data_IF_060557905754
#
_entry.id   IF_060557905754
#
_cell.length_a   1.000
_cell.length_b   1.000
_cell.length_c   1.000
_cell.angle_alpha   90.00
_cell.angle_beta   90.00
_cell.angle_gamma   90.00
#
_symmetry.space_group_name_H-M   'P 1'
#
loop_
_entity.id
_entity.type
_entity.pdbx_description
1 polymer ?
#
# COMPACT_ATOMS: atom_id res chain seq x y z
N UNK A 1 24.78 -7.97 -1.98
CA UNK A 1 23.60 -7.81 -2.91
C UNK A 1 21.98 -8.20 -1.78
N UNK A 2 21.31 -7.25 -1.65
CA UNK A 2 20.47 -7.36 -1.06
C UNK A 2 19.89 -8.30 -1.51
N UNK A 3 19.18 -9.71 -0.73
CA UNK A 3 18.24 -10.34 -1.52
C UNK A 3 16.39 -9.96 -1.28
N UNK A 4 15.64 -9.99 -1.98
CA UNK A 4 14.44 -9.61 -2.44
C UNK A 4 13.78 -11.23 -1.79
N UNK A 5 12.65 -10.84 -0.51
CA UNK A 5 12.25 -11.23 0.01
C UNK A 5 10.67 -11.39 -0.82
N UNK A 6 10.45 -10.69 -1.29
CA UNK A 6 8.86 -11.04 -2.35
C UNK A 6 8.38 -9.35 -3.19
N UNK A 7 7.49 -9.21 -4.04
CA UNK A 7 6.61 -8.26 -3.57
C UNK A 7 5.42 -8.13 -3.09
N UNK A 8 4.97 -6.88 -2.41
CA UNK A 8 4.04 -6.43 -2.02
C UNK A 8 3.21 -5.35 -2.88
N UNK A 9 2.29 -6.43 -3.57
CA UNK A 9 0.84 -5.07 -4.01
C UNK A 9 0.46 -4.40 -2.44
N UNK A 10 0.25 -3.32 -3.26
CA UNK A 10 -0.38 -2.25 -2.28
C UNK A 10 -1.72 -1.61 -3.21
N UNK A 11 -2.63 -2.02 -3.39
CA UNK A 11 -4.17 -1.50 -3.73
C UNK A 11 -4.87 -0.22 -2.68
N UNK A 12 -4.48 1.52 -3.44
CA UNK A 12 -4.82 2.78 -2.99
C UNK A 12 -6.42 2.52 -3.57
N UNK A 13 -7.33 2.31 -2.57
CA UNK A 13 -8.56 2.50 -3.53
C UNK A 13 -9.14 3.74 -3.61
N UNK A 14 -9.19 4.56 -2.07
CA UNK A 14 -9.81 5.79 -2.09
C UNK A 14 -9.12 6.81 -0.80
N UNK A 15 -9.78 7.89 -0.91
CA UNK A 15 -9.61 9.39 0.05
C UNK A 15 -10.45 9.74 0.46
N UNK A 16 -10.49 10.15 1.40
CA UNK A 16 -12.22 10.54 2.39
C UNK A 16 -11.89 11.87 3.36
N UNK A 17 -12.80 12.55 2.19
CA UNK A 17 -12.40 14.25 2.90
C UNK A 17 -10.76 14.72 3.03
N UNK A 18 -10.45 14.39 1.85
CA UNK A 18 -8.67 15.26 1.99
C UNK A 18 -8.89 16.98 1.91
N UNK A 19 -8.07 17.60 2.24
CA UNK A 19 -7.99 18.38 2.61
C UNK A 19 -8.18 19.50 1.31
N UNK A 20 -9.09 20.73 1.74
CA UNK A 20 -9.14 21.39 0.46
C UNK A 20 -7.92 22.20 0.27
N UNK A 21 -7.13 22.38 -0.59
CA UNK A 21 -5.59 23.29 -0.81
C UNK A 21 -5.43 24.15 -2.08
N UNK A 22 -6.33 24.16 -3.36
CA UNK A 22 -7.30 24.79 -3.71
C UNK A 22 -8.79 25.79 -3.24
N UNK A 23 -8.89 26.53 -4.45
CA UNK A 23 -9.90 27.35 -3.54
C UNK A 23 -11.02 27.21 -3.29
N UNK A 24 -11.62 25.90 -4.21
CA UNK A 24 -12.83 24.99 -3.84
C UNK A 24 -12.42 23.21 -3.58
N UNK A 25 -11.25 23.00 -4.15
CA UNK A 25 -11.21 21.28 -4.09
C UNK A 25 -9.53 21.31 -4.04
N UNK A 26 -8.48 20.06 -4.74
CA UNK A 26 -8.01 19.59 -4.44
C UNK A 26 -8.07 18.55 -5.94
N UNK A 27 -6.70 18.00 -6.45
CA UNK A 27 -6.29 17.08 -7.64
C UNK A 27 -5.00 16.25 -6.62
N UNK A 28 -5.58 15.23 -6.18
CA UNK A 28 -4.97 14.83 -5.14
C UNK A 28 -4.65 13.40 -6.12
N UNK A 29 -3.12 12.83 -5.48
CA UNK A 29 -2.90 11.95 -5.77
C UNK A 29 -1.63 11.38 -4.51
N UNK A 30 -1.07 9.96 -4.31
CA UNK A 30 -0.61 8.94 -3.32
C UNK A 30 0.41 8.74 -4.21
N UNK A 31 1.78 9.55 -3.11
CA UNK A 31 2.97 8.96 -3.40
C UNK A 31 3.32 7.70 -2.04
N UNK A 32 3.87 6.19 -2.79
CA UNK A 32 3.85 5.52 -1.35
C UNK A 32 5.63 5.24 -1.64
N UNK A 33 6.23 4.99 -0.56
CA UNK A 33 7.80 5.03 -0.21
C UNK A 33 7.93 3.78 0.37
N UNK A 34 8.99 3.21 0.07
CA UNK A 34 10.00 2.48 1.18
C UNK A 34 11.04 2.26 0.64
N UNK A 35 12.02 2.01 1.63
CA UNK A 35 13.51 2.35 1.27
C UNK A 35 13.71 3.38 0.25
N UNK A 36 14.32 2.78 -0.58
CA UNK A 36 14.81 3.84 -1.97
C UNK A 36 13.56 3.77 -3.18
N UNK A 37 12.53 2.76 -2.70
CA UNK A 37 11.32 3.10 -3.67
C UNK A 37 10.00 4.19 -3.28
N UNK A 38 9.87 4.51 -4.50
CA UNK A 38 8.59 5.76 -4.82
C UNK A 38 7.83 5.21 -6.18
N UNK A 39 6.87 5.35 -5.61
CA UNK A 39 5.78 4.69 -6.37
C UNK A 39 4.73 5.87 -6.20
N UNK A 40 4.01 6.06 -7.37
CA UNK A 40 2.97 7.38 -7.14
C UNK A 40 1.11 6.89 -8.02
N UNK A 41 0.08 7.35 -7.84
CA UNK A 41 -0.71 6.75 -8.07
C UNK A 41 -1.24 7.82 -9.24
N UNK A 42 -2.02 8.09 -10.00
CA UNK A 42 -2.78 8.71 -10.74
C UNK A 42 -2.96 9.92 -9.93
N UNK A 43 -3.17 11.37 -10.37
CA UNK A 43 -3.74 12.16 -9.98
C UNK A 43 -5.44 12.32 -10.13
N UNK A 44 -6.48 12.69 -9.59
CA UNK A 44 -7.73 12.56 -9.48
C UNK A 44 -8.31 13.96 -9.34
N UNK A 45 -8.73 14.86 -10.31
CA UNK A 45 -9.03 16.41 -10.67
C UNK A 45 -10.04 16.60 -9.48
N UNK A 46 -10.02 18.16 -8.76
CA UNK A 46 -10.78 18.41 -8.29
C UNK A 46 -12.15 17.33 -7.54
N UNK A 47 -11.84 16.56 -6.35
CA UNK A 47 -12.46 15.73 -5.98
C UNK A 47 -11.53 15.53 -4.47
N UNK A 48 -11.98 15.59 -3.39
CA UNK A 48 -11.54 15.66 -1.76
C UNK A 48 -11.92 14.57 -1.22
N UNK A 49 -12.78 13.37 -2.41
CA UNK A 49 -13.18 12.34 -2.24
C UNK A 49 -12.72 11.29 -3.36
N UNK A 50 -11.35 11.23 -3.33
CA UNK A 50 -10.59 10.62 -4.95
C UNK A 50 -10.82 8.81 -4.27
N UNK A 51 -11.29 8.17 -6.09
CA UNK A 51 -11.27 6.86 -6.29
C UNK A 51 -10.16 6.23 -6.73
N UNK A 52 -9.11 6.49 -6.12
CA UNK A 52 -7.89 5.24 -7.35
C UNK A 52 -7.28 4.22 -7.40
N UNK A 53 -8.52 3.35 -6.81
CA UNK A 53 -8.42 1.59 -7.29
C UNK A 53 -7.12 1.41 -7.88
N UNK A 54 -6.07 1.95 -7.53
CA UNK A 54 -4.98 2.08 -8.20
C UNK A 54 -3.59 0.75 -7.51
N UNK A 55 -3.38 -0.15 -8.03
CA UNK A 55 -2.52 -0.97 -7.77
C UNK A 55 -0.99 -0.13 -7.64
N UNK A 56 -0.13 -0.49 -6.60
CA UNK A 56 1.58 0.01 -7.10
C UNK A 56 1.72 -1.03 -6.04
N UNK A 57 3.23 -1.88 -6.99
CA UNK A 57 4.03 -3.14 -6.20
C UNK A 57 5.59 -2.39 -6.20
N UNK A 58 5.81 -2.71 -4.23
CA UNK A 58 7.26 -2.97 -3.82
C UNK A 58 7.52 -4.04 -4.07
N UNK A 59 9.04 -3.99 -4.22
CA UNK A 59 10.15 -5.00 -4.02
C UNK A 59 9.91 -4.97 -2.61
N UNK A 60 10.07 -5.86 -1.90
CA UNK A 60 10.40 -6.46 -0.08
C UNK A 60 11.87 -6.51 0.16
N UNK A 61 12.67 -6.05 0.40
CA UNK A 61 14.25 -6.23 0.82
C UNK A 61 14.39 -6.18 2.38
N UNK A 62 13.90 -5.50 3.10
CA UNK A 62 13.99 -5.50 4.47
C UNK A 62 12.29 -5.16 4.73
N UNK A 63 11.64 -6.21 5.95
CA UNK A 63 10.31 -6.09 6.48
C UNK A 63 10.22 -4.82 7.38
N UNK A 64 11.40 -4.86 8.10
CA UNK A 64 11.97 -3.74 9.24
C UNK A 64 11.44 -2.32 8.51
N UNK A 65 11.01 -1.87 7.51
CA UNK A 65 11.07 -0.96 6.74
C UNK A 65 9.67 -0.38 6.78
N UNK A 66 9.17 0.82 7.07
CA UNK A 66 7.77 1.24 7.19
C UNK A 66 7.53 1.60 5.99
N UNK A 67 6.18 1.49 5.44
CA UNK A 67 5.81 1.73 4.60
C UNK A 67 4.99 3.09 4.58
N UNK A 68 5.84 4.26 3.86
CA UNK A 68 5.42 6.02 3.94
C UNK A 68 4.10 6.17 3.10
N UNK A 69 3.25 6.78 3.30
CA UNK A 69 1.99 7.24 2.56
C UNK A 69 1.82 8.51 2.68
N UNK A 70 2.21 9.33 1.21
CA UNK A 70 2.25 10.50 1.40
C UNK A 70 1.03 11.13 0.31
N UNK A 71 -0.26 12.22 0.69
CA UNK A 71 -1.05 12.64 -0.06
C UNK A 71 -0.60 13.86 -0.88
N UNK A 72 -0.79 14.27 -1.86
CA UNK A 72 -0.28 15.67 -2.66
C UNK A 72 -1.18 16.11 -3.25
N UNK A 73 -1.25 17.46 -2.83
CA UNK A 73 -2.35 18.16 -4.03
C UNK A 73 -0.93 18.36 -5.67
N UNK A 74 -2.12 18.07 -6.62
CA UNK A 74 -0.93 18.06 -8.03
C UNK A 74 -1.29 20.01 -8.35
N UNK A 75 -0.21 20.93 -8.25
CA UNK A 75 -0.88 21.96 -9.32
C UNK A 75 0.64 22.15 -10.04
N UNK A 76 -0.30 22.39 -11.28
CA UNK A 76 0.42 22.73 -12.99
C UNK A 76 1.20 23.71 -12.81
N UNK A 77 1.12 25.08 -11.85
CA UNK A 77 2.07 25.73 -12.33
C UNK A 77 3.15 26.19 -10.84
N UNK A 78 2.66 25.46 -9.77
CA UNK A 78 3.22 25.66 -8.40
C UNK A 78 4.00 24.18 -7.82
N UNK A 79 4.43 24.43 -6.98
CA UNK A 79 4.57 23.02 -6.44
C UNK A 79 4.11 22.30 -5.69
N UNK A 80 3.45 20.93 -5.75
CA UNK A 80 2.51 20.38 -5.26
C UNK A 80 2.54 20.18 -3.69
N UNK A 81 1.17 20.54 -3.02
CA UNK A 81 1.15 20.81 -2.28
C UNK A 81 0.89 19.79 -1.05
N UNK A 82 1.66 19.44 -0.13
CA UNK A 82 1.39 17.89 1.09
C UNK A 82 0.39 18.33 2.05
N UNK A 83 -0.82 17.33 1.74
CA UNK A 83 -2.18 17.22 2.25
C UNK A 83 -2.15 16.31 3.36
N UNK A 84 -1.06 15.54 3.73
CA UNK A 84 -0.27 15.26 4.56
C UNK A 84 -0.19 13.49 4.42
N UNK A 85 0.74 13.14 6.09
CA UNK A 85 1.30 11.36 5.31
C UNK A 85 0.54 10.53 6.13
N UNK A 86 0.77 9.17 6.63
CA UNK A 86 0.70 8.26 7.09
C UNK A 86 1.78 7.31 7.21
N UNK A 87 2.28 6.17 8.21
CA UNK A 87 3.00 5.05 7.64
C UNK A 87 2.53 4.07 8.63
N UNK A 88 2.62 3.45 7.68
CA UNK A 88 2.32 1.43 8.61
C UNK A 88 3.62 0.72 8.50
N UNK A 89 3.49 -0.39 9.32
CA UNK A 89 4.67 -1.87 9.15
C UNK A 89 3.55 -2.71 8.41
N UNK A 90 4.42 -3.64 7.82
CA UNK A 90 4.20 -4.46 7.14
C UNK A 90 5.12 -5.89 8.02
N UNK A 91 5.57 -6.26 9.21
CA UNK A 91 6.00 -7.00 9.66
C UNK A 91 4.65 -8.10 10.25
N UNK A 92 3.94 -7.95 10.66
CA UNK A 92 2.65 -8.69 11.04
C UNK A 92 1.98 -9.35 9.83
N UNK A 93 1.75 -8.57 8.75
CA UNK A 93 1.60 -9.22 7.23
C UNK A 93 3.14 -10.33 6.76
N UNK A 94 4.18 -10.04 6.85
CA UNK A 94 5.14 -11.01 6.57
C UNK A 94 5.11 -12.04 7.78
N UNK A 95 5.09 -11.95 8.54
CA UNK A 95 4.60 -13.48 9.56
C UNK A 95 3.53 -14.19 9.08
N UNK A 96 2.84 -13.37 8.95
CA UNK A 96 1.33 -13.91 8.71
C UNK A 96 1.79 -14.75 7.50
N UNK A 97 2.28 -14.40 6.73
CA UNK A 97 3.08 -15.17 5.16
C UNK A 97 3.64 -16.54 5.76
N UNK A 98 4.44 -16.54 6.69
CA UNK A 98 5.46 -17.22 6.71
C UNK A 98 4.73 -18.69 7.46
N UNK A 99 3.46 -18.24 8.20
CA UNK A 99 2.28 -19.42 8.97
C UNK A 99 2.35 -20.67 8.62
N UNK A 100 2.37 -21.88 8.56
CA UNK A 100 1.49 -22.50 7.75
C UNK A 100 -0.15 -22.96 7.79
N UNK A 101 -0.65 -21.73 6.64
CA UNK A 101 -2.32 -22.02 6.48
C UNK A 101 -2.87 -23.08 6.06
N UNK A 102 -2.07 -24.37 5.90
CA UNK A 102 -2.70 -25.19 5.28
C UNK A 102 -4.33 -25.90 5.83
N UNK A 103 -5.47 -25.82 5.49
CA UNK A 103 -6.87 -26.36 5.92
C UNK A 103 -7.22 -25.42 6.59
N UNK A 104 -6.62 -24.02 6.64
CA UNK A 104 -7.34 -22.45 7.05
C UNK A 104 -8.49 -22.38 6.48
N UNK A 105 -9.92 -21.91 6.76
CA UNK A 105 -10.90 -21.89 5.89
C UNK A 105 -11.00 -20.59 5.66
N UNK A 106 -11.69 -20.50 4.02
CA UNK A 106 -11.74 -18.98 3.58
C UNK A 106 -12.26 -17.92 4.73
N UNK A 107 -12.10 -16.49 4.64
CA UNK A 107 -12.43 -15.62 5.96
C UNK A 107 -11.99 -15.70 6.98
N UNK A 108 -11.00 -16.47 7.54
CA UNK A 108 -10.72 -16.57 8.65
C UNK A 108 -9.24 -15.47 9.03
N UNK A 109 -9.68 -14.41 10.16
CA UNK A 109 -8.97 -13.81 10.72
C UNK A 109 -7.92 -14.32 11.24
N UNK A 110 -6.59 -13.91 11.01
CA UNK A 110 -5.04 -14.74 11.45
C UNK A 110 -4.58 -13.44 12.24
N UNK A 111 -4.58 -12.12 11.93
CA UNK A 111 -4.21 -11.28 13.36
C UNK A 111 -4.93 -10.09 13.10
N UNK A 112 -5.14 -8.95 14.09
CA UNK A 112 -5.88 -7.87 14.26
C UNK A 112 -4.67 -7.04 14.93
N UNK A 113 -4.83 -6.25 13.90
CA UNK A 113 -4.18 -4.73 14.65
C UNK A 113 -4.78 -3.19 14.90
N UNK A 114 -4.83 -3.27 16.45
CA UNK A 114 -5.93 -2.13 16.80
C UNK A 114 -5.13 -0.34 17.05
N UNK A 115 -6.22 -0.19 16.50
CA UNK A 115 -5.33 1.87 16.82
C UNK A 115 -4.81 2.04 17.96
N UNK A 116 -3.60 2.70 17.77
CA UNK A 116 -2.71 3.20 18.99
C UNK A 116 -2.28 4.63 18.43
N UNK A 117 -1.46 5.15 19.67
CA UNK A 117 -0.95 6.47 19.56
C UNK A 117 0.49 6.64 18.19
N UNK A 118 0.80 5.27 18.52
CA UNK A 118 2.25 4.97 17.47
C UNK A 118 2.12 4.28 16.03
N UNK A 119 0.66 4.17 16.14
CA UNK A 119 0.68 3.99 14.48
C UNK A 119 0.11 5.01 13.53
N UNK A 120 -0.33 4.27 12.69
CA UNK A 120 -1.80 5.67 11.65
C UNK A 120 -3.45 4.96 11.45
N UNK A 121 -3.30 3.99 12.05
CA UNK A 121 -4.63 3.22 12.21
C UNK A 121 -5.83 3.74 12.34
N UNK A 122 -6.80 4.25 11.60
CA UNK A 122 -8.36 4.81 12.11
C UNK A 122 -8.99 3.63 12.76
N UNK A 123 -8.98 2.71 12.35
CA UNK A 123 -9.94 1.23 12.28
C UNK A 123 -9.03 0.17 12.46
N UNK A 124 -10.07 -0.74 13.33
CA UNK A 124 -9.20 -2.03 13.31
C UNK A 124 -8.51 -2.76 12.20
N UNK A 125 -7.40 -3.32 12.02
CA UNK A 125 -6.91 -3.73 10.53
C UNK A 125 -6.48 -5.15 10.97
N UNK A 126 -7.14 -6.07 10.13
CA UNK A 126 -7.38 -7.75 9.95
C UNK A 126 -6.26 -7.58 8.81
N UNK A 127 -5.65 -9.00 9.10
CA UNK A 127 -4.76 -9.93 8.35
C UNK A 127 -5.92 -10.92 8.22
N UNK A 128 -6.68 -11.06 7.03
CA UNK A 128 -7.42 -12.68 6.75
C UNK A 128 -6.67 -13.34 5.44
N UNK A 129 -7.27 -14.42 5.75
CA UNK A 129 -7.20 -15.32 5.08
C UNK A 129 -7.86 -15.82 4.34
N UNK A 130 -7.90 -15.92 2.75
CA UNK A 130 -9.51 -15.55 1.88
C UNK A 130 -8.75 -16.15 0.72
N UNK A 131 -9.48 -17.43 0.43
CA UNK A 131 -8.94 -17.79 -0.99
C UNK A 131 -7.78 -18.23 -1.58
N UNK A 132 -7.17 -18.81 -0.74
CA UNK A 132 -5.92 -18.99 -0.94
C UNK A 132 -4.55 -17.80 -1.04
N UNK A 133 -5.19 -16.94 -0.39
CA UNK A 133 -4.47 -15.44 -0.15
C UNK A 133 -4.70 -14.85 1.01
N UNK A 134 -3.28 -14.32 1.86
CA UNK A 134 -3.55 -13.39 2.91
C UNK A 134 -3.70 -12.25 2.39
N UNK A 135 -4.47 -11.26 2.94
CA UNK A 135 -5.50 -9.88 2.65
C UNK A 135 -5.10 -8.91 4.14
N UNK A 136 -4.69 -7.79 3.51
CA UNK A 136 -5.12 -7.14 4.75
C UNK A 136 -5.42 -5.68 4.93
N UNK A 137 -6.79 -5.42 5.42
CA UNK A 137 -7.43 -3.69 4.87
C UNK A 137 -6.59 -3.06 6.22
N UNK A 138 -6.75 -1.94 5.40
CA UNK A 138 -5.76 -0.62 6.48
C UNK A 138 -6.56 0.56 5.96
N UNK A 139 -6.73 1.19 7.46
CA UNK A 139 -7.91 2.40 7.65
C UNK A 139 -6.63 3.52 7.86
N UNK A 140 -6.00 4.07 7.32
CA UNK A 140 -5.29 5.15 7.82
C UNK A 140 -5.71 6.51 7.99
N UNK A 141 -5.05 6.55 9.14
CA UNK A 141 -5.18 8.48 9.28
C UNK A 141 -4.07 9.41 9.32
N UNK A 142 -4.53 10.59 8.16
CA UNK A 142 -2.85 11.17 8.13
C UNK A 142 -2.88 12.38 9.31
N UNK A 143 -1.77 12.20 9.31
CA UNK A 143 -0.52 13.51 10.23
C UNK A 143 -0.58 14.73 9.96
N UNK A 144 -0.78 15.61 9.48
CA UNK A 144 -0.73 17.06 9.12
C UNK A 144 0.52 17.56 9.56
N UNK A 145 1.77 17.92 8.75
CA UNK A 145 2.96 18.92 8.87
C UNK A 145 3.00 19.73 9.82
N UNK A 146 1.63 20.59 9.50
CA UNK A 146 1.29 22.37 9.90
C UNK A 146 0.05 22.30 11.38
N UNK A 147 0.82 20.76 12.65
CA UNK A 147 0.51 21.46 13.56
C UNK A 147 1.71 21.65 14.70
N UNK A 148 2.11 22.84 14.49
CA UNK A 148 3.50 23.86 15.08
C UNK A 148 3.14 23.54 16.66
N UNK A 149 3.81 22.83 17.37
CA UNK A 149 3.91 22.67 18.82
C UNK A 149 2.31 22.45 19.49
N UNK A 150 2.07 21.56 19.66
CA UNK A 150 0.78 21.03 20.91
C UNK A 150 1.57 20.84 22.05
N UNK A 151 1.58 22.02 22.60
CA UNK A 151 2.02 22.74 24.01
C UNK A 151 0.61 21.91 25.01
N UNK A 152 0.61 20.95 25.50
CA UNK A 152 -0.75 20.37 26.11
C UNK A 152 -0.58 21.70 27.30
N UNK A 153 -1.75 22.25 27.68
CA UNK A 153 -2.37 22.60 28.57
C UNK A 153 -3.04 22.00 29.51
N UNK A 154 -2.50 21.77 30.98
CA UNK A 154 -3.27 20.82 31.46
C UNK A 154 -4.66 21.06 32.02
N UNK A 155 -5.61 21.79 31.39
CA UNK A 155 -6.65 21.70 31.89
C UNK A 155 -7.82 21.47 30.70
N UNK A 156 -8.19 20.21 30.60
CA UNK A 156 -10.14 20.10 30.52
C UNK A 156 -10.58 20.96 29.83
N UNK A 157 -11.12 19.32 28.97
CA UNK A 157 -12.02 19.16 27.68
C UNK A 157 -11.01 19.50 25.85
N UNK A 158 -11.24 18.34 25.29
CA UNK A 158 -10.66 18.76 24.37
C UNK A 158 -11.85 19.29 22.83
N UNK A 159 -11.80 20.47 22.76
CA UNK A 159 -12.73 21.56 21.73
C UNK A 159 -12.40 20.83 20.73
N UNK A 160 -13.20 19.84 19.89
CA UNK A 160 -13.38 19.48 18.68
C UNK A 160 -12.58 20.15 18.00
N UNK A 161 -11.15 20.10 17.56
CA UNK A 161 -10.72 20.72 15.86
C UNK A 161 -11.25 19.50 15.62
N UNK A 162 -11.57 20.65 14.02
CA UNK A 162 -12.25 20.10 12.63
C UNK A 162 -10.43 19.94 12.09
N UNK A 163 -10.40 18.75 12.42
CA UNK A 163 -9.95 17.98 11.90
C UNK A 163 -10.14 16.43 11.15
N UNK A 164 -10.94 16.75 9.83
CA UNK A 164 -11.39 15.33 9.89
C UNK A 164 -10.59 14.28 9.82
N UNK A 165 -11.21 13.55 10.46
CA UNK A 165 -10.35 11.77 10.99
C UNK A 165 -10.22 11.59 8.94
N UNK A 166 -9.20 11.95 8.38
CA UNK A 166 -8.96 10.92 6.89
C UNK A 166 -9.05 9.94 7.28
N UNK A 167 -9.80 8.74 6.40
CA UNK A 167 -9.84 7.32 6.18
C UNK A 167 -9.40 6.85 5.18
N UNK A 168 -7.98 6.78 5.14
CA UNK A 168 -7.90 5.63 3.50
C UNK A 168 -7.91 4.18 3.49
N UNK A 169 -8.98 3.98 2.55
CA UNK A 169 -9.20 2.51 2.36
C UNK A 169 -7.81 2.15 1.51
N UNK A 170 -6.69 1.39 2.23
CA UNK A 170 -5.75 0.71 1.96
C UNK A 170 -5.77 -0.64 1.81
N UNK A 171 -6.73 -1.17 1.04
CA UNK A 171 -7.45 -2.94 0.93
C UNK A 171 -6.38 -3.26 -0.56
N UNK A 172 -5.31 -3.85 -0.67
CA UNK A 172 -5.24 -4.59 -0.90
C UNK A 172 -3.69 -5.19 -0.87
N UNK A 173 -3.35 -5.83 0.16
CA UNK A 173 -1.60 -6.53 0.55
C UNK A 173 -1.39 -7.68 0.15
N UNK A 174 -1.29 -8.24 -0.63
CA UNK A 174 -1.15 -9.32 -1.53
C UNK A 174 0.47 -9.40 -1.83
N UNK A 175 0.61 -10.48 -1.26
CA UNK A 175 2.22 -10.75 -1.60
C UNK A 175 2.35 -12.00 -2.34
N UNK A 176 2.36 -12.00 -3.74
CA UNK A 176 2.73 -13.25 -4.07
C UNK A 176 4.36 -13.56 -4.03
N UNK A 177 3.68 -14.71 -2.98
CA UNK A 177 5.39 -15.17 -2.87
C UNK A 177 5.46 -16.37 -2.88
N UNK A 178 4.50 -17.09 -3.95
CA UNK A 178 4.67 -18.72 -4.13
C UNK A 178 4.60 -18.94 -5.87
N UNK A 179 5.10 -17.94 -6.64
CA UNK A 179 5.11 -17.64 -8.47
C UNK A 179 6.90 -17.84 -8.43
N UNK A 180 7.64 -17.31 -7.92
CA UNK A 180 8.87 -17.43 -8.86
C UNK A 180 9.86 -18.36 -8.67
N UNK A 181 9.72 -19.70 -7.79
CA UNK A 181 10.40 -21.56 -7.73
C UNK A 181 9.37 -21.74 -8.65
N UNK A 182 8.31 -21.33 -8.88
CA UNK A 182 7.48 -22.10 -10.33
C UNK A 182 7.67 -21.46 -11.75
N UNK A 183 8.26 -20.47 -12.30
CA UNK A 183 8.36 -19.75 -13.12
C UNK A 183 9.98 -20.19 -13.39
N UNK A 184 10.85 -20.18 -12.59
CA UNK A 184 12.34 -20.81 -12.90
C UNK A 184 11.75 -22.38 -13.15
N UNK A 185 11.42 -22.98 -12.96
CA UNK A 185 11.19 -24.51 -12.75
C UNK A 185 10.60 -25.26 -13.98
N UNK A 186 9.43 -24.24 -14.42
CA UNK A 186 9.05 -24.03 -15.83
C UNK A 186 9.74 -23.47 -17.03
N UNK A 187 10.44 -22.76 -16.38
CA UNK A 187 11.32 -22.34 -17.84
C UNK A 187 12.79 -23.32 -17.84
N UNK A 188 13.30 -23.74 -16.90
CA UNK A 188 14.13 -24.99 -17.49
C UNK A 188 13.68 -26.38 -17.76
N UNK A 189 12.47 -26.54 -17.35
CA UNK A 189 11.59 -27.39 -18.34
C UNK A 189 11.63 -27.14 -19.90
N UNK A 190 11.02 -26.13 -20.23
CA UNK A 190 10.35 -25.83 -21.12
C UNK A 190 11.70 -25.62 -22.53
N UNK A 191 12.90 -24.89 -21.71
CA UNK A 191 14.31 -25.01 -22.23
C UNK A 191 15.03 -25.88 -21.79
N UNK A 192 14.91 -26.91 -22.26
CA UNK A 192 15.70 -28.08 -22.59
C UNK A 192 17.31 -27.84 -22.29
N UNK A 193 17.98 -28.28 -21.33
CA UNK A 193 19.23 -27.87 -20.64
C UNK A 193 20.28 -27.78 -21.53
N UNK A 194 20.78 -26.36 -21.81
CA UNK A 194 21.75 -25.73 -22.47
C UNK A 194 22.20 -24.44 -21.31
N UNK A 195 23.53 -25.42 -20.46
CA UNK A 195 24.29 -23.97 -20.40
C UNK A 195 25.23 -23.24 -20.88
N UNK A 196 25.36 -22.07 -21.38
CA UNK A 196 26.27 -21.25 -21.78
C UNK A 196 25.79 -19.73 -21.29
N UNK A 197 27.03 -19.49 -20.85
CA UNK A 197 26.98 -17.99 -20.38
C UNK A 197 27.03 -16.68 -21.06
N UNK A 198 27.20 -15.52 -20.44
CA UNK A 198 27.42 -14.38 -21.11
C UNK A 198 25.93 -13.58 -21.23
N UNK A 199 25.78 -11.87 -21.54
CA UNK A 199 25.68 -10.99 -20.51
C UNK A 199 24.80 -9.99 -20.53
N UNK A 200 24.14 -9.40 -19.14
CA UNK A 200 23.54 -8.22 -19.31
C UNK A 200 22.56 -7.75 -20.24
N UNK A 201 21.61 -7.76 -20.21
CA UNK A 201 20.16 -6.92 -20.75
C UNK A 201 19.03 -8.07 -20.56
N UNK A 202 18.36 -7.62 -19.27
CA UNK A 202 16.79 -8.46 -19.36
C UNK A 202 15.83 -6.66 -19.01
N UNK A 203 15.12 -6.80 -20.38
CA UNK A 203 14.36 -5.87 -20.57
C UNK A 203 13.16 -6.56 -20.28
N UNK A 204 12.00 -6.57 -19.69
CA UNK A 204 10.96 -6.90 -19.20
C UNK A 204 9.80 -6.14 -19.95
N UNK A 205 9.12 -7.09 -20.74
CA UNK A 205 7.70 -6.31 -21.47
C UNK A 205 6.83 -7.46 -20.70
N UNK A 206 6.07 -6.46 -19.84
CA UNK A 206 5.30 -7.47 -18.92
C UNK A 206 3.45 -7.02 -19.78
N UNK A 207 3.60 -7.53 -20.53
CA UNK A 207 1.81 -7.71 -21.30
C UNK A 207 0.91 -8.02 -20.24
N UNK A 208 0.24 -7.09 -20.54
CA UNK A 208 -1.08 -7.55 -19.74
C UNK A 208 -2.14 -7.61 -20.67
N UNK A 209 -2.54 -8.84 -21.09
CA UNK A 209 -3.87 -9.16 -21.90
C UNK A 209 -5.18 -9.09 -21.15
N UNK A 210 -6.31 -8.35 -21.25
CA UNK A 210 -7.63 -8.82 -20.99
C UNK A 210 -8.07 -10.04 -20.70
N UNK A 211 -8.38 -10.35 -19.63
CA UNK A 211 -9.25 -11.67 -19.28
C UNK A 211 -11.05 -11.14 -20.02
N UNK A 212 -11.49 -11.05 -21.06
CA UNK A 212 -12.48 -11.61 -21.02
C UNK A 212 -13.80 -12.95 -21.12
N UNK A 213 -14.08 -13.59 -19.95
CA UNK A 213 -14.43 -14.70 -19.79
C UNK A 213 -15.70 -14.68 -20.72
N UNK A 214 -15.85 -15.64 -21.04
CA UNK A 214 -16.74 -15.88 -22.36
C UNK A 214 -18.26 -16.12 -21.49
N UNK A 215 -19.80 -15.88 -21.54
CA UNK A 215 -20.99 -16.48 -21.48
C UNK A 215 -21.29 -16.56 -22.63
N UNK A 216 -21.79 -17.43 -23.89
CA UNK A 216 -22.62 -18.84 -23.49
C UNK A 216 -22.26 -19.67 -24.44
#
# INVERSE_FOLDING_TARGET
>A
MESILGLLRIRVKRGINLAVRDVRSSDPYVVIRMGNQKLKTRVIKKDVNPHWNEDLTLSVTDPNLPVKLIVYDHDLFTKDDKMGEAEFDIRPFIETLKMNLAGVSSGTVITRIQPSRQNCLSEDSCIIYSDGKVVQDLYLRLKMWNVVNWKSNSNGLPSLARGAFKVYDCSFICFQSHDMDRLLSSFYHLCGGLSTGLPHKLTFYVLLLPVFGSGS
#
